data_IF_741331247305
#
_entry.id   IF_741331247305
#
_cell.length_a   1.000
_cell.length_b   1.000
_cell.length_c   1.000
_cell.angle_alpha   90.00
_cell.angle_beta   90.00
_cell.angle_gamma   90.00
#
_symmetry.space_group_name_H-M   'P 1'
#
loop_
_entity.id
_entity.type
_entity.pdbx_description
1 polymer ?
#
# COMPACT_ATOMS: atom_id res chain seq x y z
N UNK A 1 13.29 -11.86 4.30
CA UNK A 1 11.29 -11.30 4.18
C UNK A 1 11.78 -9.75 4.77
N UNK A 2 11.29 -8.88 4.11
CA UNK A 2 11.22 -7.30 5.19
C UNK A 2 10.65 -7.21 6.24
N UNK A 3 11.12 -6.98 6.97
CA UNK A 3 10.50 -7.27 8.48
C UNK A 3 10.77 -6.27 9.87
N UNK A 4 11.74 -5.57 9.36
CA UNK A 4 11.81 -4.18 10.56
C UNK A 4 11.84 -3.11 9.55
N UNK A 5 12.56 -1.88 10.39
CA UNK A 5 12.46 -0.47 9.92
C UNK A 5 13.72 -0.48 9.16
N UNK A 6 15.11 -1.17 9.73
CA UNK A 6 16.18 -1.32 8.76
C UNK A 6 16.01 -1.76 7.79
N UNK A 7 15.66 -2.82 7.45
CA UNK A 7 15.42 -3.42 6.12
C UNK A 7 14.77 -2.79 5.02
N UNK A 8 14.39 -1.26 5.11
CA UNK A 8 14.04 -0.40 3.60
C UNK A 8 15.21 0.56 4.03
N UNK A 9 16.27 0.06 3.00
CA UNK A 9 18.08 0.43 2.71
C UNK A 9 16.89 1.56 1.68
N UNK A 10 17.72 2.81 1.72
CA UNK A 10 18.15 3.75 1.36
C UNK A 10 17.99 3.52 -0.37
N UNK A 11 18.91 2.92 -0.66
CA UNK A 11 18.51 2.77 -2.28
C UNK A 11 18.35 1.88 -2.79
N UNK A 12 17.14 1.08 -1.99
CA UNK A 12 16.07 0.02 -2.37
C UNK A 12 15.09 1.18 -2.85
N UNK A 13 14.51 1.79 -1.48
CA UNK A 13 13.02 2.64 -1.76
C UNK A 13 13.02 3.34 -2.55
N UNK A 14 14.72 4.44 -2.72
CA UNK A 14 14.76 5.25 -4.17
C UNK A 14 14.51 3.98 -5.39
N UNK A 15 15.24 3.17 -5.73
CA UNK A 15 14.86 2.35 -6.95
C UNK A 15 13.51 2.09 -7.21
N UNK A 16 12.74 1.63 -5.74
CA UNK A 16 11.28 1.61 -5.84
C UNK A 16 10.78 2.54 -5.81
N UNK A 17 10.82 3.69 -5.83
CA UNK A 17 9.80 4.96 -5.87
C UNK A 17 10.07 5.42 -7.63
N UNK A 18 11.46 5.21 -8.20
CA UNK A 18 11.90 5.53 -9.22
C UNK A 18 10.37 4.92 -10.24
N UNK A 19 11.22 3.19 -10.28
CA UNK A 19 9.90 2.46 -10.41
C UNK A 19 8.27 2.56 -10.34
N UNK A 20 7.74 2.94 -9.45
CA UNK A 20 6.69 3.58 -9.41
C UNK A 20 6.27 4.87 -10.57
N UNK A 21 6.63 5.84 -10.33
CA UNK A 21 6.54 6.81 -11.11
C UNK A 21 7.08 6.19 -12.32
N UNK A 22 8.02 5.33 -13.07
CA UNK A 22 8.19 4.80 -14.57
C UNK A 22 6.84 4.13 -14.64
N UNK A 23 6.36 3.46 -13.71
CA UNK A 23 4.92 2.52 -14.24
C UNK A 23 3.73 3.06 -14.46
N UNK A 24 3.35 4.01 -13.40
CA UNK A 24 2.54 5.58 -13.39
C UNK A 24 2.42 6.20 -14.50
N UNK A 25 3.95 6.66 -15.31
CA UNK A 25 3.95 7.02 -16.58
C UNK A 25 3.66 6.18 -17.77
N UNK A 26 3.92 5.14 -17.86
CA UNK A 26 4.06 3.95 -18.55
C UNK A 26 2.33 3.72 -18.81
N UNK A 27 2.08 3.28 -18.16
CA UNK A 27 0.12 2.74 -17.86
C UNK A 27 -1.05 4.23 -17.67
N UNK A 28 -0.01 5.49 -18.04
CA UNK A 28 -1.39 6.39 -18.01
C UNK A 28 -2.63 6.56 -19.08
N UNK A 29 -2.43 5.77 -20.26
CA UNK A 29 -3.60 5.63 -20.58
C UNK A 29 -4.22 4.55 -20.03
N UNK A 30 -4.18 4.45 -18.56
CA UNK A 30 -4.48 2.78 -18.02
C UNK A 30 -5.30 3.82 -17.02
N UNK A 31 -5.04 5.23 -16.59
CA UNK A 31 -4.23 6.23 -15.26
C UNK A 31 -5.96 6.21 -14.17
N UNK A 32 -7.25 5.99 -15.29
CA UNK A 32 -8.30 5.82 -14.58
C UNK A 32 -8.58 4.45 -13.73
N UNK A 33 -8.37 3.78 -14.52
CA UNK A 33 -8.49 2.21 -14.10
C UNK A 33 -7.21 1.59 -13.04
N UNK A 34 -5.91 2.16 -12.53
CA UNK A 34 -4.98 1.77 -11.76
C UNK A 34 -5.62 2.69 -10.60
N UNK A 35 -4.85 2.59 -9.46
CA UNK A 35 -5.03 2.63 -8.08
C UNK A 35 -3.81 2.24 -7.66
N UNK A 36 -2.78 3.01 -6.91
CA UNK A 36 -1.52 3.03 -5.91
C UNK A 36 -2.04 2.33 -4.59
N UNK A 37 -1.84 1.07 -4.18
CA UNK A 37 -1.85 1.08 -2.38
C UNK A 37 -0.79 0.63 -2.07
N UNK A 38 -0.55 -0.64 -0.99
CA UNK A 38 0.18 -0.60 -0.32
C UNK A 38 1.09 0.25 0.53
N UNK A 39 2.47 0.09 0.38
CA UNK A 39 3.54 0.69 1.09
C UNK A 39 3.72 1.83 1.11
N UNK A 40 3.77 2.44 0.09
CA UNK A 40 3.68 3.57 -0.80
C UNK A 40 2.65 5.19 -0.56
N UNK A 41 1.83 4.60 0.06
CA UNK A 41 0.63 5.54 0.28
C UNK A 41 1.29 6.52 1.04
N UNK A 42 1.39 6.33 2.90
CA UNK A 42 1.51 6.88 4.09
C UNK A 42 2.89 8.01 3.20
N UNK A 43 3.76 7.56 2.89
CA UNK A 43 4.79 8.60 2.30
C UNK A 43 4.23 9.68 1.40
N UNK A 44 3.60 8.74 0.47
CA UNK A 44 2.69 9.99 -0.68
C UNK A 44 2.03 10.90 0.07
N UNK A 45 1.03 10.52 0.78
CA UNK A 45 0.20 11.45 1.73
C UNK A 45 0.78 12.24 2.51
N UNK A 46 1.73 12.33 3.23
CA UNK A 46 2.41 12.78 3.71
C UNK A 46 3.74 12.84 3.71
N UNK A 47 4.32 14.10 2.54
CA UNK A 47 5.75 13.96 2.71
C UNK A 47 6.40 15.13 2.99
N UNK A 48 5.62 15.68 3.88
CA UNK A 48 6.10 16.62 5.13
C UNK A 48 5.88 16.46 6.21
N UNK A 49 5.83 14.90 6.52
CA UNK A 49 5.77 14.51 8.04
C UNK A 49 7.43 14.74 8.63
N UNK A 50 7.13 15.05 10.11
CA UNK A 50 8.38 15.58 10.86
C UNK A 50 9.22 13.98 10.90
N UNK A 51 8.56 13.20 10.99
CA UNK A 51 9.54 11.90 10.78
C UNK A 51 8.39 11.21 9.59
N UNK A 52 9.88 11.15 8.64
CA UNK A 52 9.30 9.98 7.26
C UNK A 52 9.14 8.91 7.41
N UNK A 53 8.04 8.66 6.55
CA UNK A 53 7.66 7.38 6.28
C UNK A 53 8.76 6.18 5.59
N UNK A 54 9.01 5.14 5.80
CA UNK A 54 9.91 4.28 5.34
C UNK A 54 9.71 4.00 3.98
N UNK A 55 8.48 4.17 3.39
CA UNK A 55 8.37 4.18 1.71
C UNK A 55 7.82 2.68 1.66
N UNK A 56 8.02 1.98 0.49
CA UNK A 56 8.30 0.31 0.31
C UNK A 56 9.43 0.17 -0.86
N UNK A 57 9.74 -1.08 -0.60
CA UNK A 57 10.39 -2.44 -1.91
C UNK A 57 10.25 -2.44 -3.04
N UNK A 58 8.78 -2.46 -2.66
CA UNK A 58 7.94 -2.70 -3.68
C UNK A 58 7.42 -1.87 -4.16
N UNK A 59 6.05 -2.18 -5.39
CA UNK A 59 4.79 -1.11 -5.74
C UNK A 59 3.74 -2.30 -6.50
N UNK A 60 2.79 -1.84 -5.33
CA UNK A 60 1.28 -2.40 -5.15
C UNK A 60 0.52 -1.25 -6.64
N UNK A 61 -0.24 -2.19 -7.44
CA UNK A 61 -1.50 -1.26 -8.08
C UNK A 61 -2.27 -2.19 -8.30
N UNK A 62 -3.46 -1.77 -7.77
CA UNK A 62 -5.03 -2.08 -7.91
C UNK A 62 -5.46 -1.94 -9.35
N UNK A 63 -5.75 -3.23 -10.33
CA UNK A 63 -6.29 -2.59 -11.61
C UNK A 63 -7.96 -2.88 -11.52
N UNK A 64 -8.52 -2.31 -12.27
CA UNK A 64 -10.03 -2.19 -12.32
C UNK A 64 -10.57 -3.75 -13.29
N UNK A 65 -10.55 -4.47 -12.57
CA UNK A 65 -10.70 -5.73 -13.67
C UNK A 65 -12.11 -5.62 -14.60
N UNK A 66 -12.88 -5.09 -14.32
CA UNK A 66 -14.14 -4.61 -14.75
C UNK A 66 -14.37 -3.47 -16.27
N UNK A 67 -13.16 -2.28 -15.81
CA UNK A 67 -13.49 -1.72 -17.01
C UNK A 67 -12.19 -1.92 -18.00
N UNK A 68 -11.36 -2.22 -17.29
CA UNK A 68 -10.02 -1.95 -18.81
C UNK A 68 -10.14 -3.52 -20.06
N UNK A 69 -11.17 -2.69 -21.13
CA UNK A 69 -10.86 -3.55 -22.40
C UNK A 69 -9.93 -4.19 -23.05
N UNK A 70 -10.10 -5.24 -23.36
CA UNK A 70 -9.29 -6.11 -24.34
C UNK A 70 -8.57 -4.78 -25.70
N UNK A 71 -9.68 -3.94 -25.90
CA UNK A 71 -9.55 -3.30 -27.36
C UNK A 71 -8.65 -2.12 -27.15
N UNK A 72 -8.13 -1.97 -26.03
CA UNK A 72 -7.25 -0.62 -26.41
C UNK A 72 -5.59 -1.33 -26.97
N UNK A 73 -5.05 -0.12 -27.36
CA UNK A 73 -3.98 -0.57 -28.52
C UNK A 73 -2.54 -1.25 -27.71
N UNK A 74 -2.40 -0.89 -26.94
CA UNK A 74 -1.16 -1.58 -26.18
C UNK A 74 -1.91 -2.60 -24.79
N UNK A 75 -1.29 -3.42 -24.62
CA UNK A 75 -1.36 -4.20 -23.55
C UNK A 75 -0.89 -3.72 -22.12
N UNK A 76 -0.85 -3.58 -21.22
CA UNK A 76 -0.01 -3.65 -19.95
C UNK A 76 0.73 -4.15 -19.87
N UNK A 77 1.22 -5.38 -20.00
CA UNK A 77 1.86 -6.21 -20.22
C UNK A 77 3.04 -5.87 -21.58
N UNK A 78 2.43 -5.53 -22.59
CA UNK A 78 3.45 -5.25 -24.23
C UNK A 78 4.23 -3.54 -23.48
N UNK A 79 3.33 -2.57 -23.03
CA UNK A 79 4.04 -1.87 -22.50
C UNK A 79 4.76 -1.89 -21.25
N UNK A 80 4.61 -2.66 -20.18
CA UNK A 80 5.81 -2.72 -19.84
C UNK A 80 7.00 -3.55 -19.59
N UNK A 81 6.90 -4.62 -20.41
CA UNK A 81 7.56 -5.25 -21.88
C UNK A 81 8.75 -4.38 -22.49
N UNK A 82 8.16 -3.51 -22.84
CA UNK A 82 8.90 -2.39 -23.95
C UNK A 82 9.73 -1.40 -22.94
N UNK A 83 9.41 -1.51 -21.70
CA UNK A 83 10.74 -0.66 -21.06
C UNK A 83 11.52 -1.53 -20.18
N UNK A 84 11.89 -2.91 -20.41
CA UNK A 84 12.28 -3.61 -19.90
C UNK A 84 12.24 -4.21 -18.83
N UNK A 85 10.27 -4.70 -18.46
CA UNK A 85 10.09 -5.12 -16.95
C UNK A 85 10.16 -6.92 -18.01
N UNK A 86 10.25 -7.45 -16.84
CA UNK A 86 10.33 -9.32 -16.81
C UNK A 86 9.20 -9.38 -15.87
N UNK A 87 7.99 -10.29 -16.47
CA UNK A 87 7.23 -11.08 -16.00
C UNK A 87 7.38 -12.20 -14.88
N UNK A 88 7.29 -12.54 -13.52
CA UNK A 88 7.56 -14.00 -12.82
C UNK A 88 6.63 -15.03 -13.80
N UNK A 89 7.28 -15.82 -14.17
CA UNK A 89 7.57 -17.43 -14.82
C UNK A 89 6.06 -18.21 -13.47
N UNK A 90 6.52 -17.67 -12.28
CA UNK A 90 5.97 -18.60 -10.97
C UNK A 90 4.43 -17.68 -10.55
N UNK A 91 4.67 -16.68 -10.79
CA UNK A 91 4.12 -15.37 -10.20
C UNK A 91 2.93 -14.32 -11.17
N UNK A 92 1.81 -14.85 -12.08
CA UNK A 92 2.06 -13.71 -12.96
C UNK A 92 1.77 -12.74 -13.27
N UNK A 93 1.67 -12.44 -11.56
CA UNK A 93 0.49 -11.35 -11.23
C UNK A 93 2.11 -9.90 -11.12
N UNK A 94 3.35 -10.65 -11.18
CA UNK A 94 4.50 -9.90 -9.96
C UNK A 94 5.22 -9.63 -11.62
N UNK A 95 5.30 -8.62 -11.63
CA UNK A 95 6.79 -7.87 -12.74
C UNK A 95 8.20 -7.18 -11.70
N UNK A 96 8.85 -7.29 -12.11
CA UNK A 96 10.56 -6.60 -11.85
C UNK A 96 10.95 -5.71 -12.95
N UNK A 97 11.26 -4.94 -12.62
CA UNK A 97 12.47 -4.02 -12.59
C UNK A 97 13.52 -3.82 -12.32
N UNK A 98 14.72 -4.13 -13.08
CA UNK A 98 16.26 -3.91 -12.57
C UNK A 98 16.32 -2.10 -13.00
N UNK A 99 17.22 -1.93 -11.52
CA UNK A 99 17.52 -0.23 -11.46
C UNK A 99 18.91 -0.32 -10.50
N UNK A 100 19.51 0.65 -11.69
CA UNK A 100 20.73 1.34 -10.88
C UNK A 100 20.75 2.34 -10.44
N UNK A 101 21.04 1.88 -9.00
CA UNK A 101 21.53 3.37 -7.98
C UNK A 101 22.71 3.91 -7.94
N UNK A 102 23.21 5.04 -8.39
CA UNK A 102 24.64 5.58 -8.72
C UNK A 102 25.79 4.41 -9.24
N UNK A 103 25.44 4.11 -10.11
CA UNK A 103 26.08 3.40 -11.01
C UNK A 103 26.90 2.10 -10.02
N UNK A 104 26.25 1.21 -8.78
CA UNK A 104 26.56 0.28 -8.37
C UNK A 104 25.11 -0.58 -9.18
N UNK A 105 25.50 -1.94 -8.14
CA UNK A 105 24.46 -3.01 -8.31
C UNK A 105 23.00 -2.86 -8.70
N UNK A 106 22.68 -3.52 -9.55
CA UNK A 106 21.17 -3.57 -9.82
C UNK A 106 19.94 -3.64 -8.92
N UNK A 107 19.37 -3.06 -8.45
CA UNK A 107 18.51 -3.29 -7.15
C UNK A 107 17.05 -3.86 -8.38
N UNK A 108 16.50 -5.05 -7.80
CA UNK A 108 15.09 -6.07 -8.48
C UNK A 108 14.20 -5.34 -7.92
N UNK A 109 13.55 -4.23 -8.53
CA UNK A 109 12.14 -3.82 -7.89
C UNK A 109 11.19 -5.02 -8.36
N UNK A 110 10.42 -5.17 -7.35
CA UNK A 110 8.82 -6.03 -7.67
C UNK A 110 7.96 -4.97 -7.82
N UNK A 111 6.65 -4.93 -8.56
CA UNK A 111 5.67 -4.47 -9.32
C UNK A 111 4.36 -5.50 -9.30
N UNK A 112 3.77 -5.47 -8.35
CA UNK A 112 2.43 -6.49 -7.79
C UNK A 112 1.21 -6.05 -8.75
N UNK A 113 0.49 -6.38 -9.13
CA UNK A 113 -0.71 -6.51 -10.11
C UNK A 113 -1.90 -7.16 -9.19
N UNK A 114 -2.44 -6.13 -8.53
CA UNK A 114 -3.41 -6.68 -7.70
C UNK A 114 -5.02 -6.78 -8.36
N UNK A 115 -6.20 -7.06 -7.89
CA UNK A 115 -7.64 -6.73 -8.36
C UNK A 115 -8.97 -7.12 -7.27
N UNK A 116 -9.41 -6.57 -7.41
CA UNK A 116 -11.01 -6.79 -6.28
C UNK A 116 -11.12 -8.31 -6.85
N UNK A 117 -11.87 -8.78 -5.69
CA UNK A 117 -12.78 -10.20 -5.36
C UNK A 117 -14.11 -10.11 -6.45
N UNK A 118 -15.00 -8.95 -6.65
CA UNK A 118 -15.96 -9.16 -6.68
C UNK A 118 -16.14 -9.32 -8.18
N UNK A 119 -17.02 -10.11 -8.58
CA UNK A 119 -17.60 -10.81 -10.11
C UNK A 119 -16.47 -11.70 -10.77
N UNK A 120 -15.65 -12.70 -9.87
CA UNK A 120 -14.86 -13.11 -9.86
C UNK A 120 -14.74 -14.62 -10.89
N UNK A 121 -14.25 -14.92 -12.12
CA UNK A 121 -14.28 -15.77 -12.79
C UNK A 121 -14.24 -17.17 -11.82
N UNK A 122 -15.17 -17.71 -11.32
CA UNK A 122 -15.27 -18.93 -10.48
C UNK A 122 -14.65 -18.71 -8.98
N UNK A 123 -15.15 -19.25 -7.94
CA UNK A 123 -15.29 -19.29 -6.17
C UNK A 123 -13.71 -19.43 -6.10
N UNK A 124 -12.63 -20.07 -6.95
CA UNK A 124 -11.60 -20.85 -6.46
C UNK A 124 -10.24 -20.31 -7.25
N UNK A 125 -10.55 -19.20 -7.89
CA UNK A 125 -9.32 -18.52 -8.79
C UNK A 125 -8.16 -17.58 -7.92
N UNK A 126 -7.31 -17.49 -7.38
CA UNK A 126 -6.52 -16.82 -6.97
C UNK A 126 -6.29 -15.63 -7.67
N UNK A 127 -6.54 -15.56 -8.59
CA UNK A 127 -6.29 -14.30 -10.06
C UNK A 127 -7.54 -13.90 -10.63
N UNK A 128 -7.35 -12.54 -11.12
CA UNK A 128 -8.37 -12.15 -12.30
C UNK A 128 -7.81 -12.56 -13.78
N UNK A 129 -8.46 -12.73 -14.53
CA UNK A 129 -7.88 -11.90 -16.04
C UNK A 129 -8.14 -10.77 -16.41
N UNK A 130 -7.27 -9.66 -16.38
CA UNK A 130 -7.37 -8.52 -17.37
C UNK A 130 -6.29 -8.10 -18.65
N UNK A 131 -6.56 -8.43 -19.77
CA UNK A 131 -5.90 -8.28 -21.03
C UNK A 131 -5.13 -9.40 -20.78
N UNK A 132 -3.33 -9.56 -21.11
CA UNK A 132 -2.71 -10.25 -21.16
C UNK A 132 -2.01 -10.32 -19.52
N UNK A 133 -2.79 -10.39 -18.35
CA UNK A 133 -1.95 -9.88 -16.95
C UNK A 133 -3.08 -10.85 -16.61
N UNK A 134 -2.45 -11.24 -15.14
CA UNK A 134 -3.72 -12.10 -14.03
C UNK A 134 -3.29 -11.23 -12.68
N UNK A 135 -3.71 -10.52 -12.48
CA UNK A 135 -3.66 -9.41 -11.32
C UNK A 135 -4.22 -10.84 -9.89
N UNK A 136 -3.85 -10.43 -8.54
CA UNK A 136 -4.03 -11.49 -8.08
C UNK A 136 -5.37 -10.82 -7.15
N UNK A 137 -5.87 -10.96 -6.83
CA UNK A 137 -7.46 -11.28 -5.77
C UNK A 137 -7.11 -11.08 -4.30
N UNK A 138 -6.98 -9.58 -4.16
CA UNK A 138 -7.19 -9.03 -2.62
C UNK A 138 -8.60 -8.36 -2.18
N UNK A 139 -8.70 -8.81 -1.32
CA UNK A 139 -10.01 -8.70 0.06
C UNK A 139 -10.23 -6.98 0.12
N UNK A 140 -10.96 -6.89 -0.48
CA UNK A 140 -10.89 -5.03 -0.26
C UNK A 140 -10.79 -4.36 -1.72
N UNK A 141 -10.63 -5.25 -2.59
CA UNK A 141 -10.37 -4.30 -3.57
C UNK A 141 -10.86 -3.49 -4.00
N UNK A 142 -11.97 -4.17 -3.97
CA UNK A 142 -13.10 -3.40 -4.95
C UNK A 142 -14.00 -2.50 -3.79
N UNK A 143 -13.62 -2.11 -2.30
CA UNK A 143 -13.64 -1.10 -1.74
C UNK A 143 -13.15 -0.38 -2.23
N UNK A 144 -11.46 -0.06 -2.50
CA UNK A 144 -10.62 0.31 -3.03
C UNK A 144 -11.09 1.61 -3.99
N UNK A 145 -11.80 1.09 -4.75
CA UNK A 145 -11.65 1.71 -6.01
C UNK A 145 -13.16 3.02 -5.69
N UNK A 146 -13.64 2.78 -4.63
CA UNK A 146 -14.38 3.30 -4.52
C UNK A 146 -14.21 4.42 -3.75
N UNK A 147 -12.79 4.73 -3.22
CA UNK A 147 -12.29 5.34 -2.04
C UNK A 147 -11.27 5.94 -2.58
N UNK A 148 -10.85 6.69 -3.73
CA UNK A 148 -9.67 7.14 -4.35
C UNK A 148 -9.56 8.80 -4.20
N UNK A 149 -8.32 8.99 -4.56
CA UNK A 149 -7.80 10.49 -4.49
C UNK A 149 -6.72 10.70 -5.92
N UNK A 150 -7.23 11.39 -6.57
CA UNK A 150 -5.79 11.88 -7.45
C UNK A 150 -4.61 12.56 -6.37
N UNK A 151 -3.36 12.77 -6.86
CA UNK A 151 -2.22 12.89 -6.49
C UNK A 151 -1.00 13.12 -7.70
N UNK A 152 -0.21 14.25 -7.03
CA UNK A 152 0.81 14.49 -7.80
C UNK A 152 1.72 14.09 -7.52
N UNK A 153 2.79 14.00 -7.72
CA UNK A 153 4.08 13.56 -7.65
C UNK A 153 4.76 13.47 -8.68
N UNK A 154 6.25 14.22 -8.10
CA UNK A 154 7.26 14.56 -8.60
C UNK A 154 8.51 13.83 -8.52
N UNK A 155 9.48 13.39 -9.33
CA UNK A 155 10.41 12.64 -9.18
C UNK A 155 11.27 12.16 -10.47
N UNK A 156 12.60 11.44 -9.87
CA UNK A 156 13.22 10.78 -10.66
C UNK A 156 12.84 9.41 -11.52
N UNK A 157 12.52 9.34 -12.72
CA UNK A 157 12.82 7.97 -12.89
C UNK A 157 13.87 6.86 -12.97
N UNK A 158 14.00 5.24 -13.69
CA UNK A 158 15.05 4.62 -13.51
C UNK A 158 16.20 5.33 -14.59
N UNK A 159 15.75 6.02 -15.67
CA UNK A 159 16.74 6.43 -15.99
C UNK A 159 17.33 8.02 -16.41
N UNK A 160 17.14 8.25 -15.04
CA UNK A 160 17.03 9.76 -14.49
C UNK A 160 16.87 10.80 -14.55
N UNK A 161 15.80 10.92 -15.74
CA UNK A 161 15.03 11.93 -16.13
C UNK A 161 14.09 12.55 -14.63
N UNK A 162 13.65 13.89 -14.75
CA UNK A 162 12.69 14.37 -13.69
C UNK A 162 10.76 14.08 -14.26
N UNK A 163 9.93 13.65 -13.59
CA UNK A 163 8.88 13.54 -14.07
C UNK A 163 8.03 14.32 -13.26
N UNK A 164 6.44 14.47 -13.74
CA UNK A 164 5.18 15.20 -12.82
C UNK A 164 4.28 14.18 -13.34
N UNK A 165 3.99 13.42 -12.18
CA UNK A 165 3.05 12.34 -12.63
C UNK A 165 1.66 12.43 -11.52
N UNK A 166 0.64 12.37 -12.15
CA UNK A 166 -1.10 12.43 -11.81
C UNK A 166 -1.23 11.16 -11.96
N UNK A 167 -1.56 10.56 -10.72
CA UNK A 167 -2.65 9.31 -11.00
C UNK A 167 -3.53 8.81 -9.21
N UNK A 168 -4.03 8.02 -9.37
CA UNK A 168 -5.21 7.58 -8.58
C UNK A 168 -4.57 6.48 -7.35
N UNK A 169 -4.83 7.36 -5.99
CA UNK A 169 -3.62 6.53 -4.87
C UNK A 169 -5.05 6.66 -3.62
N UNK A 170 -4.93 4.66 -3.28
CA UNK A 170 -6.30 4.82 -2.28
C UNK A 170 -6.32 6.51 -0.67
N UNK A 171 -8.09 6.19 -0.48
CA UNK A 171 -8.00 7.30 0.01
C UNK A 171 -7.65 7.21 1.52
N UNK A 172 -6.98 7.71 2.78
CA UNK A 172 -6.54 7.87 4.12
C UNK A 172 -7.32 6.00 4.77
N UNK A 173 -8.47 6.69 4.88
CA UNK A 173 -9.39 5.86 5.23
C UNK A 173 -9.16 4.35 4.49
N UNK A 174 -9.68 4.58 3.73
CA UNK A 174 -9.05 2.84 2.72
C UNK A 174 -7.95 2.21 2.95
N UNK A 175 -7.03 2.86 2.81
CA UNK A 175 -5.78 2.35 3.18
C UNK A 175 -5.34 1.98 4.50
N UNK A 176 -6.07 2.68 5.79
CA UNK A 176 -5.86 2.19 6.89
C UNK A 176 -7.03 0.51 7.12
N UNK A 177 -8.16 0.73 6.44
CA UNK A 177 -9.07 -0.31 6.25
C UNK A 177 -8.51 -1.73 5.59
N UNK A 178 -7.59 -1.39 4.46
CA UNK A 178 -7.13 -2.51 3.57
C UNK A 178 -5.87 -2.85 4.66
N UNK A 179 -5.05 -2.24 5.50
CA UNK A 179 -4.12 -2.25 6.28
C UNK A 179 -4.83 -3.26 7.70
N UNK A 180 -5.55 -2.87 7.96
CA UNK A 180 -6.88 -3.72 9.35
C UNK A 180 -7.01 -5.34 8.80
N UNK A 181 -7.69 -5.27 7.54
CA UNK A 181 -7.71 -6.62 6.58
C UNK A 181 -6.33 -7.35 6.66
N UNK A 182 -5.51 -6.65 5.98
CA UNK A 182 -3.92 -7.31 5.83
C UNK A 182 -3.32 -7.97 7.60
N UNK A 183 -3.80 -6.87 8.49
CA UNK A 183 -3.23 -7.11 10.02
C UNK A 183 -3.87 -9.00 10.49
N UNK A 184 -4.82 -9.32 10.13
CA UNK A 184 -5.72 -10.53 9.97
C UNK A 184 -5.07 -12.20 9.36
N UNK A 185 -4.66 -11.38 8.31
CA UNK A 185 -4.54 -12.38 7.09
C UNK A 185 -2.52 -13.08 6.97
N UNK A 186 -2.04 -12.17 7.06
CA UNK A 186 -0.30 -12.22 7.27
C UNK A 186 0.65 -11.87 8.19
N UNK A 187 0.14 -11.22 9.00
CA UNK A 187 0.93 -10.65 10.65
C UNK A 187 2.17 -10.61 9.99
N UNK A 188 2.10 -8.83 9.66
CA UNK A 188 3.37 -8.50 8.87
C UNK A 188 3.43 -6.97 9.99
N UNK A 189 4.62 -7.07 10.36
CA UNK A 189 4.88 -5.87 11.37
C UNK A 189 4.55 -4.60 11.01
N UNK A 190 5.10 -4.00 9.91
CA UNK A 190 4.48 -3.01 9.10
C UNK A 190 3.04 -2.82 9.07
N UNK A 191 2.07 -3.73 8.87
CA UNK A 191 0.67 -3.23 8.47
C UNK A 191 0.21 -2.48 9.49
N UNK A 192 0.52 -3.09 11.13
CA UNK A 192 0.31 -2.25 12.52
C UNK A 192 0.90 -1.14 12.44
N UNK A 193 2.62 -0.83 11.95
CA UNK A 193 3.60 0.32 11.66
C UNK A 193 2.72 1.12 11.17
N UNK A 194 2.03 0.77 9.54
CA UNK A 194 1.54 1.81 8.69
C UNK A 194 0.33 2.09 9.59
N UNK A 195 -0.91 1.90 9.94
CA UNK A 195 -1.59 2.60 10.99
C UNK A 195 -1.10 3.28 12.02
N UNK A 196 -0.42 2.89 12.26
CA UNK A 196 0.40 3.81 13.82
C UNK A 196 0.55 5.09 13.58
N UNK A 197 1.41 5.06 12.30
CA UNK A 197 2.03 5.90 11.46
C UNK A 197 1.29 6.98 10.67
N UNK A 198 0.33 6.98 10.33
CA UNK A 198 -0.84 7.31 9.63
C UNK A 198 -1.58 8.00 10.74
N UNK A 199 -1.72 7.60 12.00
CA UNK A 199 -2.91 7.74 13.13
C UNK A 199 -2.02 9.26 13.80
N UNK A 200 -0.59 9.03 13.92
CA UNK A 200 0.56 9.81 14.48
C UNK A 200 0.49 11.58 13.71
N UNK A 201 -0.09 11.29 12.41
CA UNK A 201 0.10 12.75 11.58
C UNK A 201 -1.07 13.47 11.94
N UNK A 202 -1.94 12.79 12.76
CA UNK A 202 -3.53 13.76 13.27
C UNK A 202 -3.07 14.07 14.45
N UNK A 203 -1.88 13.61 15.55
CA UNK A 203 -2.20 13.42 16.64
C UNK A 203 -3.44 14.81 17.95
N UNK A 204 -3.30 15.97 17.48
CA UNK A 204 -4.29 16.78 18.05
C UNK A 204 -5.91 17.11 17.81
N UNK A 205 -5.68 15.66 16.07
CA UNK A 205 -6.92 16.14 15.16
C UNK A 205 -7.18 15.14 14.54
N UNK A 206 -7.74 14.13 15.47
CA UNK A 206 -7.86 12.38 15.45
C UNK A 206 -9.00 12.25 14.99
N UNK A 207 -9.94 13.47 15.58
CA UNK A 207 -10.95 13.53 15.43
C UNK A 207 -11.78 14.14 13.80
N UNK A 208 -10.70 14.56 13.15
CA UNK A 208 -10.75 14.64 11.95
C UNK A 208 -10.66 13.49 10.85
N UNK A 209 -9.74 12.56 11.21
CA UNK A 209 -9.71 11.26 10.97
C UNK A 209 -10.51 10.41 10.92
N UNK A 210 -11.43 10.79 12.25
CA UNK A 210 -12.53 9.96 12.53
C UNK A 210 -13.59 9.81 11.63
N UNK A 211 -13.89 11.71 11.35
CA UNK A 211 -15.08 11.96 10.57
C UNK A 211 -15.17 11.57 9.39
N UNK A 212 -13.99 11.27 8.57
CA UNK A 212 -13.61 10.77 7.21
C UNK A 212 -13.98 9.08 7.04
N UNK A 213 -14.73 8.66 8.36
CA UNK A 213 -15.04 7.23 8.24
C UNK A 213 -16.34 7.14 8.56
N UNK A 214 -17.03 8.28 9.25
CA UNK A 214 -18.69 8.20 8.90
C UNK A 214 -19.59 7.77 8.08
N UNK A 215 -19.42 8.28 6.69
CA UNK A 215 -19.82 7.57 5.58
C UNK A 215 -19.82 5.81 5.37
N UNK A 216 -18.48 5.51 6.14
CA UNK A 216 -17.92 4.33 5.65
C UNK A 216 -18.37 2.87 6.87
N UNK A 217 -18.70 3.78 7.96
CA UNK A 217 -18.69 2.51 9.03
C UNK A 217 -20.02 1.79 8.57
N UNK A 218 -21.10 1.82 7.53
CA UNK A 218 -21.70 0.88 7.65
C UNK A 218 -21.53 -0.21 6.51
N UNK A 219 -20.30 -0.05 6.09
CA UNK A 219 -19.64 -0.85 5.00
C UNK A 219 -18.98 -2.49 5.42
N UNK A 220 -19.38 -3.64 5.46
CA UNK A 220 -19.49 -4.96 6.19
C UNK A 220 -17.61 -4.97 6.53
N UNK A 221 -16.99 -4.33 5.00
CA UNK A 221 -15.07 -4.68 5.38
C UNK A 221 -14.76 -3.35 6.09
N UNK A 222 -15.50 -2.69 5.99
CA UNK A 222 -15.45 -1.13 7.45
C UNK A 222 -15.24 -2.02 8.60
N UNK A 223 -16.34 -2.45 9.43
CA UNK A 223 -16.71 -3.27 10.30
C UNK A 223 -16.22 -4.62 10.47
N UNK A 224 -15.36 -5.62 9.36
CA UNK A 224 -14.72 -6.51 9.77
C UNK A 224 -13.17 -6.32 10.02
N UNK A 225 -12.73 -4.79 9.22
CA UNK A 225 -11.69 -4.37 9.42
C UNK A 225 -10.93 -3.52 11.02
N UNK A 226 -12.04 -2.47 11.53
CA UNK A 226 -11.84 -2.12 12.33
C UNK A 226 -12.03 -3.02 13.29
N UNK A 227 -12.55 -4.27 13.61
CA UNK A 227 -12.87 -5.70 14.65
C UNK A 227 -11.51 -5.79 14.69
N UNK A 228 -10.89 -6.31 13.58
CA UNK A 228 -9.33 -7.00 13.81
C UNK A 228 -8.24 -5.66 14.62
N UNK A 229 -8.51 -4.51 13.94
CA UNK A 229 -7.65 -3.47 14.31
C UNK A 229 -7.77 -3.27 16.27
N UNK A 230 -9.21 -3.71 16.24
CA UNK A 230 -9.81 -3.13 18.02
C UNK A 230 -8.84 -4.62 18.69
N UNK A 231 -8.82 -5.83 18.12
CA UNK A 231 -8.75 -6.97 18.55
C UNK A 231 -7.21 -7.22 18.63
N UNK A 232 -6.84 -6.74 17.84
CA UNK A 232 -5.02 -6.47 17.38
C UNK A 232 -4.77 -5.54 19.11
N UNK A 233 -5.20 -4.44 19.16
CA UNK A 233 -5.06 -3.42 20.06
C UNK A 233 -5.83 -3.67 21.21
N UNK A 234 -6.24 -4.30 22.08
CA UNK A 234 -7.14 -4.36 22.98
C UNK A 234 -6.82 -4.65 24.38
N UNK A 235 -5.43 -5.01 24.21
CA UNK A 235 -4.14 -4.34 25.43
C UNK A 235 -3.15 -3.67 24.73
N UNK A 236 -2.08 -2.99 25.99
CA UNK A 236 -0.70 -2.76 25.53
C UNK A 236 0.48 -3.91 25.21
N UNK A 237 -0.06 -5.17 25.73
CA UNK A 237 0.65 -6.51 25.70
C UNK A 237 0.22 -7.17 24.72
N UNK A 238 -0.63 -6.79 23.39
CA UNK A 238 -1.85 -7.37 22.65
C UNK A 238 -1.04 -7.59 21.54
N UNK A 239 -0.78 -8.39 20.58
CA UNK A 239 0.21 -8.47 19.44
C UNK A 239 -0.05 -6.82 18.56
N UNK A 240 -0.63 -6.28 18.17
CA UNK A 240 -0.49 -5.16 17.34
C UNK A 240 0.83 -4.14 17.82
N UNK A 241 0.88 -3.37 19.23
CA UNK A 241 1.79 -2.58 20.15
C UNK A 241 2.97 -3.43 20.00
N UNK A 242 2.87 -4.65 19.96
CA UNK A 242 3.93 -5.83 20.32
C UNK A 242 4.12 -5.52 18.54
N UNK A 243 4.15 -5.99 17.61
CA UNK A 243 4.40 -5.55 16.15
C UNK A 243 4.58 -4.42 15.77
N UNK A 244 4.28 -2.98 16.30
CA UNK A 244 5.13 -2.00 15.71
C UNK A 244 6.31 -1.62 16.75
N UNK A 245 6.54 -1.83 17.96
CA UNK A 245 8.02 -2.28 18.78
C UNK A 245 8.60 -3.11 18.35
N UNK A 246 8.22 -4.18 17.42
CA UNK A 246 9.39 -4.43 16.89
C UNK A 246 9.81 -4.56 15.28
N UNK A 247 9.05 -4.12 15.08
CA UNK A 247 9.21 -3.13 13.22
C UNK A 247 10.39 -1.96 13.76
N UNK A 248 9.79 -1.27 14.80
CA UNK A 248 10.79 0.05 15.25
C UNK A 248 12.14 -0.69 15.99
N UNK A 249 12.30 -1.99 15.96
CA UNK A 249 13.27 -2.61 16.67
C UNK A 249 14.02 -1.91 18.05
N UNK A 250 12.57 -1.42 19.09
CA UNK A 250 13.02 -1.03 20.15
C UNK A 250 12.61 -2.14 21.14
N UNK A 251 13.49 -1.73 22.39
CA UNK A 251 13.90 -2.24 23.36
C UNK A 251 13.90 -1.58 24.71
N UNK A 252 13.89 -2.77 25.68
CA UNK A 252 13.77 -1.50 27.27
C UNK A 252 12.51 -0.70 27.64
N UNK A 253 12.63 0.89 28.17
CA UNK A 253 12.10 1.78 28.35
C UNK A 253 11.13 2.36 27.07
N UNK A 254 12.12 1.99 25.95
CA UNK A 254 11.62 2.78 25.00
C UNK A 254 10.80 1.91 24.07
N UNK A 255 10.29 0.26 23.99
CA UNK A 255 9.64 -0.23 23.77
C UNK A 255 8.30 -0.35 24.36
N UNK A 256 8.55 -0.28 25.90
CA UNK A 256 7.27 0.11 26.65
C UNK A 256 6.76 1.61 26.37
N UNK A 257 7.44 2.79 26.02
CA UNK A 257 6.52 3.64 25.65
C UNK A 257 6.10 4.10 23.95
N UNK A 258 6.64 3.34 23.34
CA UNK A 258 6.35 2.90 21.80
C UNK A 258 4.53 2.07 21.71
N UNK A 259 5.09 1.17 22.63
CA UNK A 259 3.69 0.46 23.01
C UNK A 259 2.45 0.96 23.21
N UNK A 260 2.89 1.86 24.46
CA UNK A 260 1.67 2.63 25.22
C UNK A 260 0.86 3.54 24.52
N UNK A 261 2.06 4.25 23.63
CA UNK A 261 1.64 5.19 22.66
C UNK A 261 0.82 4.90 21.39
N UNK A 262 1.09 3.60 20.83
CA UNK A 262 0.15 2.99 20.10
C UNK A 262 -0.94 2.14 20.50
N UNK A 263 -1.15 1.85 21.37
CA UNK A 263 -2.08 1.25 22.47
C UNK A 263 -3.34 2.37 22.42
N UNK A 264 -2.46 3.26 23.25
CA UNK A 264 -3.70 4.95 23.48
C UNK A 264 -4.39 5.82 22.14
N UNK A 265 -3.31 5.72 21.09
CA UNK A 265 -3.58 6.61 19.79
C UNK A 265 -4.29 5.71 19.46
N UNK A 266 -4.44 4.24 19.45
CA UNK A 266 -5.63 3.58 18.53
C UNK A 266 -6.88 3.46 18.90
N UNK A 267 -6.57 3.19 20.37
CA UNK A 267 -8.27 3.26 21.32
C UNK A 267 -8.73 4.27 21.30
N UNK A 268 -7.93 5.88 21.18
CA UNK A 268 -8.54 7.06 20.59
C UNK A 268 -9.08 6.83 19.27
N UNK A 269 -8.59 6.38 18.66
CA UNK A 269 -9.22 7.05 17.75
C UNK A 269 -11.10 5.85 17.54
N UNK A 270 -10.72 4.55 17.63
CA UNK A 270 -11.30 3.21 17.70
C UNK A 270 -12.71 3.91 18.62
N UNK A 271 -12.80 4.74 19.86
CA UNK A 271 -13.87 5.82 20.09
C UNK A 271 -14.54 6.45 20.03
N UNK A 272 -13.75 6.88 18.73
CA UNK A 272 -14.60 8.04 18.37
C UNK A 272 -15.09 7.56 16.84
N UNK A 273 -15.04 6.44 16.19
CA UNK A 273 -15.55 5.83 15.41
C UNK A 273 -17.38 4.80 16.07
N UNK A 274 -17.29 4.71 17.33
CA UNK A 274 -18.78 4.61 18.19
C UNK A 274 -19.75 5.04 18.29
#
# INVERSE_FOLDING_TARGET
MVTSKKDYGRDEVTAAKSVLLEVMHILGDYSDDLILIGGWVPELLFPDSEIPHVGSTDVDILVNHNEIDSSRYATIRKLLEKRGYSQSKEQPFIFYRNVSINNRNDIKVQVDFLAGEYLGTGKNRRTQIVQDIRPRKVHGGDFAFSNTQKIKVDGKLPNGAIDHIIFNIISLPAFIILKGIALKNRFKEKDAWDIYFCLQQFDDQIDQLANQFKGLLKIRIVQESLGVIHEAFSSINDVGPNMIADFEETAGDERELIKRDSFERINKFLSLLN
#
